data_IF_523927846499
#
_entry.id   IF_523927846499
#
_cell.length_a   1.000
_cell.length_b   1.000
_cell.length_c   1.000
_cell.angle_alpha   90.00
_cell.angle_beta   90.00
_cell.angle_gamma   90.00
#
_symmetry.space_group_name_H-M   'P 1'
#
loop_
_entity.id
_entity.type
_entity.pdbx_description
1 polymer ?
#
# COMPACT_ATOMS: atom_id res chain seq x y z
N UNK A 1 -6.29 -1.47 -23.22
CA UNK A 1 -6.02 -1.41 -21.92
C UNK A 1 -6.23 0.51 -21.23
N UNK A 2 -7.66 0.80 -21.28
CA UNK A 2 -7.84 2.41 -20.76
C UNK A 2 -7.44 2.42 -19.13
N UNK A 3 -6.86 3.32 -18.37
CA UNK A 3 -6.42 3.83 -17.21
C UNK A 3 -7.68 2.98 -16.04
N UNK A 4 -9.21 3.60 -16.54
CA UNK A 4 -10.13 2.86 -15.93
C UNK A 4 -10.05 1.43 -15.61
N UNK A 5 -9.46 0.61 -16.64
CA UNK A 5 -9.64 -1.04 -16.74
C UNK A 5 -7.97 -1.21 -15.74
N UNK A 6 -7.59 -0.50 -15.85
CA UNK A 6 -6.36 -0.91 -14.89
C UNK A 6 -6.93 -0.78 -13.00
N UNK A 7 -7.54 0.24 -12.78
CA UNK A 7 -7.72 0.53 -11.41
C UNK A 7 -8.97 -0.28 -10.86
N UNK A 8 -10.05 -1.35 -11.64
CA UNK A 8 -10.80 -1.99 -10.95
C UNK A 8 -10.19 -2.98 -10.35
N UNK A 9 -9.26 -3.84 -10.91
CA UNK A 9 -8.06 -5.50 -10.65
C UNK A 9 -7.04 -4.47 -9.93
N UNK A 10 -6.79 -3.43 -8.66
CA UNK A 10 -6.21 -3.42 -7.72
C UNK A 10 -6.75 -3.79 -6.31
N UNK A 11 -6.02 -4.48 -5.77
CA UNK A 11 -6.08 -5.02 -4.46
C UNK A 11 -5.25 -4.48 -3.40
N UNK A 12 -5.63 -4.71 -2.25
CA UNK A 12 -4.68 -4.23 -0.54
C UNK A 12 -3.70 -4.81 -0.59
N UNK A 13 -1.96 -4.34 -0.89
CA UNK A 13 -1.10 -5.33 -0.81
C UNK A 13 -1.01 -6.05 0.98
N UNK A 14 -1.89 -5.82 1.62
CA UNK A 14 -2.03 -5.97 2.91
C UNK A 14 -2.71 -7.61 3.32
N UNK A 15 -3.07 -8.27 1.89
CA UNK A 15 -3.90 -9.22 1.71
C UNK A 15 -3.24 -10.67 1.84
N UNK A 16 -2.62 -10.99 2.88
CA UNK A 16 -1.53 -12.30 2.37
C UNK A 16 -2.18 -13.47 1.83
N UNK A 17 -2.97 -13.33 1.16
CA UNK A 17 -3.64 -14.69 0.47
C UNK A 17 -2.93 -14.73 -1.25
N UNK A 18 -2.02 -13.13 -1.37
CA UNK A 18 -2.45 -12.82 -2.82
C UNK A 18 -0.73 -12.90 -3.29
N UNK A 19 -0.18 -12.53 -2.07
CA UNK A 19 1.46 -12.00 -2.10
C UNK A 19 2.19 -13.34 -1.59
N UNK A 20 3.50 -12.88 -2.43
CA UNK A 20 4.61 -13.45 -1.19
C UNK A 20 5.06 -13.50 -0.30
N UNK A 21 5.22 -14.43 0.67
CA UNK A 21 6.00 -13.73 2.36
C UNK A 21 6.53 -12.81 2.64
N UNK A 22 6.40 -11.66 3.59
CA UNK A 22 7.36 -10.52 3.54
C UNK A 22 6.56 -9.45 3.18
N UNK A 23 5.50 -9.65 2.14
CA UNK A 23 5.23 -8.26 1.48
C UNK A 23 4.25 -7.69 2.08
N UNK A 24 3.33 -8.49 3.02
CA UNK A 24 1.98 -8.11 4.03
C UNK A 24 2.72 -7.37 4.99
N UNK A 25 3.85 -8.29 5.57
CA UNK A 25 4.52 -7.35 6.69
C UNK A 25 5.08 -6.46 6.40
N UNK A 26 6.00 -6.13 4.96
CA UNK A 26 6.74 -4.52 4.59
C UNK A 26 5.18 -3.39 4.93
N UNK A 27 3.85 -3.72 4.13
CA UNK A 27 3.18 -2.89 4.02
C UNK A 27 2.40 -2.37 5.59
N UNK A 28 2.27 -3.53 6.45
CA UNK A 28 1.60 -3.32 7.90
C UNK A 28 3.00 -2.77 8.46
N UNK A 29 4.07 -2.67 8.26
CA UNK A 29 5.41 -2.16 9.01
C UNK A 29 5.29 -0.83 8.37
N UNK A 30 4.79 -0.39 7.48
CA UNK A 30 4.76 1.03 6.77
C UNK A 30 3.58 1.97 7.02
N UNK A 31 2.55 1.34 6.88
CA UNK A 31 1.18 2.14 7.14
C UNK A 31 1.17 1.72 8.87
N UNK A 32 1.54 1.57 9.41
CA UNK A 32 1.76 1.48 10.82
C UNK A 32 2.24 3.08 11.11
N UNK A 33 1.62 3.75 12.11
CA UNK A 33 2.12 5.06 12.67
C UNK A 33 2.95 4.77 13.95
N UNK A 34 4.02 3.96 13.97
CA UNK A 34 4.89 3.53 15.01
C UNK A 34 6.25 4.62 14.95
N UNK A 35 6.88 5.62 14.88
CA UNK A 35 7.36 6.89 14.67
C UNK A 35 6.98 7.45 13.80
N UNK A 36 7.12 9.00 14.24
CA UNK A 36 7.12 9.93 13.33
C UNK A 36 8.17 10.06 12.36
N UNK A 37 7.89 11.04 11.40
CA UNK A 37 8.74 10.98 10.25
C UNK A 37 7.86 10.31 8.33
N UNK A 38 8.43 10.77 7.67
CA UNK A 38 8.02 10.36 6.13
C UNK A 38 8.00 9.01 5.61
N UNK A 39 7.25 8.63 5.28
CA UNK A 39 7.55 6.83 4.67
C UNK A 39 6.39 6.68 3.35
N UNK A 40 7.14 5.95 2.26
CA UNK A 40 6.28 6.16 1.00
C UNK A 40 5.82 4.36 1.12
N UNK A 41 4.74 4.07 1.10
CA UNK A 41 3.91 2.73 1.59
C UNK A 41 3.08 2.54 0.37
N UNK A 42 3.29 1.14 0.08
CA UNK A 42 2.25 0.49 -0.75
C UNK A 42 1.49 -0.08 -0.78
N UNK A 43 0.10 0.76 -1.09
CA UNK A 43 -1.54 0.42 -0.59
C UNK A 43 -1.85 -0.07 -2.07
N UNK A 44 -2.00 -0.07 -2.82
CA UNK A 44 -2.64 -0.98 -3.98
C UNK A 44 -1.75 -1.98 -4.78
N UNK A 45 -1.78 -3.06 -5.49
CA UNK A 45 -1.09 -3.65 -6.48
C UNK A 45 -2.20 -4.28 -7.13
N UNK A 46 -1.35 -5.01 -8.92
CA UNK A 46 -2.18 -5.54 -9.26
C UNK A 46 -3.02 -6.73 -8.72
N UNK A 47 -4.37 -7.18 -8.67
CA UNK A 47 -4.82 -8.77 -8.33
C UNK A 47 -4.50 -9.61 -9.57
N UNK A 48 -4.14 -9.36 -10.42
CA UNK A 48 -4.06 -10.70 -11.73
C UNK A 48 -2.24 -11.69 -11.33
N UNK A 49 -1.42 -10.44 -11.38
CA UNK A 49 -0.03 -10.99 -10.97
C UNK A 49 0.58 -11.11 -9.67
N UNK A 50 -0.04 -10.26 -8.87
CA UNK A 50 -0.27 -10.61 -7.18
C UNK A 50 1.34 -10.45 -7.08
N UNK A 51 1.81 -9.34 -7.48
CA UNK A 51 3.89 -9.22 -7.07
C UNK A 51 3.18 -7.90 -7.32
N UNK A 52 4.68 -7.23 -6.73
CA UNK A 52 5.53 -5.73 -7.44
C UNK A 52 6.28 -5.66 -8.17
N UNK A 53 5.88 -6.29 -9.56
CA UNK A 53 5.92 -6.30 -10.49
C UNK A 53 5.15 -5.85 -11.53
N UNK A 54 3.92 -5.89 -11.48
CA UNK A 54 2.79 -5.08 -11.79
C UNK A 54 2.70 -3.65 -11.66
N UNK A 55 1.57 -2.88 -11.40
CA UNK A 55 0.68 -2.04 -10.94
C UNK A 55 0.74 -1.77 -9.39
N UNK A 56 1.35 -0.86 -8.97
CA UNK A 56 1.51 -1.06 -7.71
C UNK A 56 1.50 0.69 -7.15
N UNK A 57 0.29 0.71 -6.83
CA UNK A 57 -0.25 2.61 -5.82
C UNK A 57 0.72 2.31 -4.90
N UNK A 58 1.30 3.50 -4.71
CA UNK A 58 1.47 3.83 -3.17
C UNK A 58 1.28 5.09 -2.78
N UNK A 59 1.48 5.32 -1.18
CA UNK A 59 1.42 6.44 -0.69
C UNK A 59 2.49 6.86 0.34
N UNK A 60 2.72 8.28 -0.16
CA UNK A 60 3.44 9.18 0.54
C UNK A 60 2.98 9.88 2.06
N UNK A 61 3.27 9.07 3.11
CA UNK A 61 2.70 9.61 4.74
C UNK A 61 3.50 10.21 5.03
N UNK A 62 3.33 10.87 5.93
CA UNK A 62 3.89 12.16 6.97
C UNK A 62 3.65 11.66 8.40
N UNK A 63 4.08 11.12 9.26
CA UNK A 63 3.37 10.48 10.78
C UNK A 63 4.01 11.65 11.66
N UNK A 64 3.29 12.31 12.30
CA UNK A 64 3.32 13.67 12.81
C UNK A 64 2.99 13.35 14.64
N UNK A 65 3.28 13.56 15.59
CA UNK A 65 2.33 13.41 16.79
C UNK A 65 1.11 13.19 16.96
N UNK A 66 0.58 13.35 16.66
CA UNK A 66 -1.44 13.94 16.75
C UNK A 66 -1.76 14.03 15.34
N UNK A 67 -0.80 13.47 14.07
CA UNK A 67 -1.74 13.83 12.96
C UNK A 67 -0.59 13.13 11.55
N UNK A 68 -1.73 12.41 11.11
CA UNK A 68 -1.13 11.41 9.90
C UNK A 68 -1.35 12.07 8.48
N UNK A 69 -0.37 12.30 7.77
CA UNK A 69 -0.87 13.37 6.07
C UNK A 69 -0.52 11.96 5.57
N UNK A 70 -1.29 11.58 4.43
CA UNK A 70 -1.08 11.37 3.31
C UNK A 70 -1.19 12.48 2.35
N UNK A 71 0.39 12.43 2.33
CA UNK A 71 0.70 13.73 0.99
C UNK A 71 0.42 13.73 -0.38
N UNK A 72 0.31 12.45 -0.80
CA UNK A 72 0.21 12.27 -2.17
C UNK A 72 -0.37 10.37 -2.74
N UNK A 73 -0.65 10.19 -3.64
CA UNK A 73 -0.86 8.93 -4.54
C UNK A 73 -0.19 8.93 -5.61
N UNK A 74 0.82 7.66 -6.03
CA UNK A 74 0.94 7.37 -7.21
C UNK A 74 0.63 6.44 -7.61
N UNK A 75 0.94 5.92 -8.85
CA UNK A 75 1.63 4.77 -9.56
C UNK A 75 3.48 4.69 -9.30
N UNK A 76 3.15 3.36 -8.29
CA UNK A 76 5.11 3.03 -8.36
C UNK A 76 5.29 2.60 -10.59
N UNK A 77 6.12 2.75 -11.02
CA UNK A 77 6.43 2.57 -12.59
C UNK A 77 7.53 1.80 -12.65
N UNK A 78 8.10 1.71 -11.26
CA UNK A 78 10.00 1.08 -11.21
C UNK A 78 9.61 -0.31 -11.27
N UNK A 79 10.48 -0.87 -11.98
CA UNK A 79 10.91 -2.55 -12.42
C UNK A 79 11.59 -2.85 -11.36
N UNK A 80 10.76 -3.21 -10.25
CA UNK A 80 11.32 -4.21 -8.45
C UNK A 80 11.51 -5.73 -8.96
N UNK A 81 12.91 -5.94 -8.71
CA UNK A 81 12.92 -7.26 -8.48
C UNK A 81 13.51 -7.86 -7.59
N UNK A 82 13.12 -7.56 -6.58
CA UNK A 82 13.22 -7.75 -4.98
C UNK A 82 13.13 -6.90 -4.32
N UNK A 83 12.66 -7.31 -3.01
CA UNK A 83 12.03 -6.59 -1.64
C UNK A 83 12.84 -5.80 -1.24
N UNK A 84 14.02 -5.62 -1.34
CA UNK A 84 15.05 -5.24 -0.75
C UNK A 84 15.94 -3.73 -1.77
N UNK A 85 15.68 -3.51 -2.67
CA UNK A 85 15.86 -2.96 -3.67
C UNK A 85 14.60 -2.15 -3.77
N UNK A 86 13.31 -2.65 -3.62
CA UNK A 86 11.95 -1.62 -3.44
C UNK A 86 12.34 -1.00 -2.60
N UNK A 87 12.90 -1.33 -1.15
CA UNK A 87 12.68 -0.69 0.09
C UNK A 87 13.61 0.91 -0.12
N UNK A 88 14.89 0.72 -0.98
CA UNK A 88 15.57 1.58 -1.38
C UNK A 88 15.09 2.42 -2.38
N UNK A 89 14.17 2.16 -3.22
CA UNK A 89 13.76 2.35 -4.61
C UNK A 89 12.21 2.87 -4.39
N UNK A 90 11.40 2.75 -3.66
CA UNK A 90 10.59 3.20 -3.33
C UNK A 90 10.56 4.82 -3.73
N UNK A 91 9.55 5.14 -4.95
CA UNK A 91 9.69 6.63 -4.71
C UNK A 91 11.04 7.33 -5.73
N UNK A 92 11.81 6.26 -6.39
CA UNK A 92 13.00 6.90 -7.37
C UNK A 92 11.76 7.17 -8.64
N UNK A 93 11.42 6.87 -9.17
CA UNK A 93 10.32 7.05 -10.36
C UNK A 93 9.21 7.09 -10.17
N UNK A 94 8.45 7.98 -9.44
CA UNK A 94 7.49 8.47 -9.36
C UNK A 94 6.40 9.49 -10.29
N UNK A 95 4.92 8.80 -10.44
CA UNK A 95 4.36 9.94 -11.54
C UNK A 95 2.73 10.28 -11.05
N UNK A 96 3.05 11.31 -10.13
CA UNK A 96 2.18 11.66 -8.95
C UNK A 96 0.84 11.99 -9.96
N UNK A 97 -0.14 10.81 -9.41
CA UNK A 97 -1.42 11.23 -10.06
C UNK A 97 -1.78 12.39 -9.35
N UNK A 98 -2.05 13.75 -10.52
CA UNK A 98 -2.70 14.96 -10.39
C UNK A 98 -4.09 14.95 -9.99
N UNK A 99 -4.27 15.52 -8.99
CA UNK A 99 -6.05 15.77 -8.88
C UNK A 99 -6.72 14.61 -7.36
N UNK A 100 -5.67 14.13 -6.78
CA UNK A 100 -5.89 13.63 -5.54
C UNK A 100 -5.48 14.85 -4.37
N UNK A 101 -6.06 15.08 -3.27
CA UNK A 101 -6.05 16.24 -2.63
C UNK A 101 -5.09 15.53 -1.39
N UNK A 102 -4.18 16.46 -0.74
CA UNK A 102 -3.95 15.26 0.32
C UNK A 102 -4.88 15.19 1.34
N UNK A 103 -4.59 13.99 2.23
CA UNK A 103 -5.62 14.06 3.56
C UNK A 103 -4.40 13.87 4.81
N UNK A 104 -5.48 14.37 5.46
CA UNK A 104 -5.25 14.34 6.65
C UNK A 104 -5.97 14.15 8.08
N UNK A 105 -5.77 12.80 8.98
CA UNK A 105 -5.93 11.82 9.71
C UNK A 105 -5.89 12.23 11.11
N UNK A 106 -6.77 12.40 12.17
CA UNK A 106 -6.08 12.30 13.97
C UNK A 106 -5.29 10.87 14.05
N UNK A 107 -4.20 10.75 14.82
CA UNK A 107 -3.62 10.03 14.88
C UNK A 107 -4.19 8.27 15.78
N UNK A 108 -5.14 8.82 16.91
CA UNK A 108 -5.54 7.76 17.29
C UNK A 108 -6.71 7.28 16.57
N UNK A 109 -7.65 7.99 15.77
CA UNK A 109 -8.61 7.75 14.55
C UNK A 109 -7.90 6.45 13.84
N UNK A 110 -7.04 7.10 12.77
CA UNK A 110 -6.30 5.97 12.25
C UNK A 110 -5.90 4.82 12.39
N UNK A 111 -5.35 4.74 13.71
CA UNK A 111 -4.74 3.96 14.53
C UNK A 111 -5.73 2.62 15.16
N UNK A 112 -7.38 3.20 15.28
CA UNK A 112 -8.08 2.36 15.59
C UNK A 112 -8.68 1.92 13.96
N UNK A 113 -8.64 2.62 13.23
CA UNK A 113 -8.97 2.29 11.40
C UNK A 113 -7.97 0.67 10.87
N UNK A 114 -6.38 0.85 11.47
CA UNK A 114 -5.86 0.01 11.38
C UNK A 114 -6.07 -1.26 11.68
N UNK A 115 -6.52 -0.83 12.80
CA UNK A 115 -6.61 -1.80 13.54
C UNK A 115 -8.03 -3.06 13.41
N UNK A 116 -8.75 -2.40 12.78
CA UNK A 116 -9.79 -3.02 12.28
C UNK A 116 -9.98 -3.95 11.29
N UNK A 117 -9.03 -2.93 10.32
CA UNK A 117 -9.00 -3.39 8.97
C UNK A 117 -8.32 -4.91 9.10
N UNK A 118 -6.79 -4.67 9.78
CA UNK A 118 -6.09 -5.38 10.12
C UNK A 118 -6.91 -7.20 10.38
N UNK A 119 -7.99 -6.86 11.34
CA UNK A 119 -8.86 -7.75 12.12
C UNK A 119 -9.43 -8.44 11.11
N UNK A 120 -9.87 -7.42 10.37
CA UNK A 120 -10.62 -7.58 9.17
C UNK A 120 -10.39 -8.73 8.21
N UNK A 121 -9.03 -8.20 7.93
CA UNK A 121 -8.19 -9.23 6.95
C UNK A 121 -8.04 -10.16 7.12
N UNK A 122 -7.84 -10.44 8.24
CA UNK A 122 -7.29 -11.99 9.23
C UNK A 122 -8.71 -12.72 9.22
N UNK A 123 -9.26 -12.13 9.24
CA UNK A 123 -10.75 -13.05 10.06
C UNK A 123 -11.38 -13.38 8.30
N UNK A 124 -10.95 -12.52 7.52
CA UNK A 124 -11.63 -12.95 6.09
C UNK A 124 -11.34 -14.61 5.39
N UNK A 125 -12.49 -15.36 5.06
CA UNK A 125 -11.82 -17.00 4.95
C UNK A 125 -10.69 -16.82 3.44
N UNK A 126 -10.29 -18.04 3.86
CA UNK A 126 -9.11 -18.19 2.59
C UNK A 126 -9.90 -18.93 1.38
N UNK A 127 -10.09 -17.91 -0.02
CA UNK A 127 -10.99 -18.38 -0.66
C UNK A 127 -9.51 -18.72 -1.61
N UNK A 128 -9.65 -20.16 -1.36
CA UNK A 128 -8.96 -21.47 -2.45
C UNK A 128 -9.59 -21.10 -3.40
N UNK A 129 -8.49 -20.77 -4.45
CA UNK A 129 -9.12 -20.47 -5.76
C UNK A 129 -9.15 -22.44 -6.22
N UNK A 130 -9.48 -23.26 -6.55
CA UNK A 130 -9.56 -24.14 -6.83
C UNK A 130 -8.54 -24.51 -8.27
N UNK A 131 -7.91 -25.27 -8.20
CA UNK A 131 -7.18 -25.66 -9.26
C UNK A 131 -7.51 -26.12 -10.42
#
# INVERSE_FOLDING_TARGET
>A
MTIHDQLTMLVPVMNEHIFPAGYKELAWRLLEPRIDGQVIAPILVCGDDCDLYCTVIVAEITYKKDTIHWERLDFDVSEHKDMARMQRQFGLQIDWIIGIPPMTFDREEYTHCMLILKNAIDAAPVVRRST
#
